data_IF_965519498748
#
_entry.id   IF_965519498748
#
_cell.length_a   1.000
_cell.length_b   1.000
_cell.length_c   1.000
_cell.angle_alpha   90.00
_cell.angle_beta   90.00
_cell.angle_gamma   90.00
#
_symmetry.space_group_name_H-M   'P 1'
#
loop_
_entity.id
_entity.type
_entity.pdbx_description
1 polymer ?
#
# COMPACT_ATOMS: atom_id res chain seq x y z
N UNK A 1 11.39 -8.22 7.09
CA UNK A 1 10.69 -9.04 7.05
C UNK A 1 10.70 -9.29 5.80
N UNK A 2 10.77 -11.01 5.62
CA UNK A 2 10.93 -11.35 4.39
C UNK A 2 9.62 -12.66 4.04
N UNK A 3 8.71 -12.89 4.80
CA UNK A 3 7.46 -13.56 4.71
C UNK A 3 6.70 -13.19 3.21
N UNK A 4 6.58 -12.32 2.59
CA UNK A 4 6.21 -11.69 1.33
C UNK A 4 6.60 -11.26 0.50
N UNK A 5 7.99 -11.40 0.31
CA UNK A 5 8.73 -11.11 -0.78
C UNK A 5 8.70 -12.22 -1.75
N UNK A 6 8.27 -11.49 -2.93
CA UNK A 6 8.05 -12.41 -4.19
C UNK A 6 7.05 -13.21 -4.33
N UNK A 7 5.84 -12.26 -3.36
CA UNK A 7 5.02 -13.10 -3.63
C UNK A 7 4.09 -12.16 -4.81
N UNK A 8 2.66 -12.90 -5.19
CA UNK A 8 2.38 -12.05 -6.42
C UNK A 8 1.07 -11.54 -5.35
N UNK A 9 0.41 -10.11 -6.21
CA UNK A 9 -0.71 -9.16 -5.37
C UNK A 9 -1.78 -10.29 -5.66
N UNK A 10 -2.82 -10.46 -4.43
CA UNK A 10 -3.88 -10.98 -4.46
C UNK A 10 -5.27 -10.06 -4.06
N UNK A 11 -6.38 -10.03 -4.44
CA UNK A 11 -7.27 -9.43 -4.24
C UNK A 11 -8.49 -10.64 -4.24
N UNK A 12 -9.55 -9.54 -3.65
CA UNK A 12 -10.98 -10.31 -3.82
C UNK A 12 -11.61 -11.45 -4.80
N UNK A 13 -11.50 -10.29 -5.90
CA UNK A 13 -11.56 -11.03 -7.17
C UNK A 13 -10.72 -12.26 -8.08
N UNK A 14 -9.03 -11.41 -7.40
CA UNK A 14 -8.04 -12.51 -8.22
C UNK A 14 -7.43 -13.05 -7.03
N UNK A 15 -7.49 -14.28 -6.74
CA UNK A 15 -6.68 -15.16 -5.61
C UNK A 15 -5.25 -15.89 -6.00
N UNK A 16 -4.19 -15.00 -5.36
CA UNK A 16 -3.22 -15.69 -6.05
C UNK A 16 -2.19 -16.09 -4.92
N UNK A 17 -2.84 -16.62 -3.71
CA UNK A 17 -2.43 -16.89 -2.19
C UNK A 17 -2.17 -18.28 -2.39
N UNK A 18 -1.26 -18.91 -1.39
CA UNK A 18 -1.20 -19.93 -1.43
C UNK A 18 -1.87 -20.77 -0.32
N UNK A 19 -3.12 -20.17 0.32
CA UNK A 19 -3.59 -20.57 1.58
C UNK A 19 -5.20 -21.65 0.88
N UNK A 20 -5.83 -22.10 1.45
CA UNK A 20 -6.85 -23.26 1.37
C UNK A 20 -7.78 -22.22 0.92
N UNK A 21 -8.07 -20.85 0.77
CA UNK A 21 -9.34 -19.95 0.74
C UNK A 21 -8.44 -18.74 0.36
N UNK A 22 -9.57 -17.43 -0.11
CA UNK A 22 -8.83 -16.49 -0.59
C UNK A 22 -8.85 -15.26 0.69
N UNK A 23 -7.75 -15.03 0.89
CA UNK A 23 -6.56 -14.11 2.02
C UNK A 23 -7.42 -12.76 1.76
N UNK A 24 -7.73 -12.47 0.74
CA UNK A 24 -7.60 -10.79 0.20
C UNK A 24 -9.51 -10.94 0.69
N UNK A 25 -10.28 -12.11 0.86
CA UNK A 25 -11.85 -11.95 1.11
C UNK A 25 -11.68 -11.86 2.45
N UNK A 26 -10.94 -12.77 3.68
CA UNK A 26 -11.14 -13.01 4.71
C UNK A 26 -10.25 -11.85 5.52
N UNK A 27 -9.45 -10.78 4.56
CA UNK A 27 -8.10 -10.18 5.79
C UNK A 27 -8.89 -8.78 5.55
N UNK A 28 -9.79 -8.44 4.49
CA UNK A 28 -10.46 -7.22 3.95
C UNK A 28 -9.79 -6.37 3.29
N UNK A 29 -8.72 -7.19 2.70
CA UNK A 29 -7.70 -6.13 1.71
C UNK A 29 -7.00 -6.59 0.94
N UNK A 30 -6.64 -6.09 0.00
CA UNK A 30 -5.62 -6.81 -1.40
C UNK A 30 -4.10 -6.53 -0.38
N UNK A 31 -3.91 -7.64 -0.58
CA UNK A 31 -1.92 -7.68 -0.41
C UNK A 31 -1.06 -9.04 -1.00
N UNK A 32 0.00 -8.70 -0.86
CA UNK A 32 0.89 -9.97 -1.60
C UNK A 32 0.93 -10.94 -0.42
N UNK A 33 -0.03 -11.18 -0.16
CA UNK A 33 -0.42 -12.76 0.44
C UNK A 33 0.51 -13.93 0.39
N UNK A 34 0.92 -15.18 1.55
CA UNK A 34 1.33 -16.09 1.14
C UNK A 34 0.44 -17.07 2.30
N UNK A 35 0.50 -17.73 3.07
CA UNK A 35 -0.39 -18.16 3.97
C UNK A 35 -1.23 -16.93 4.60
N UNK A 36 -1.83 -16.63 3.50
CA UNK A 36 -1.97 -15.12 4.40
C UNK A 36 -1.03 -14.09 4.47
N UNK A 37 -1.46 -13.57 6.20
CA UNK A 37 -0.03 -12.80 6.25
C UNK A 37 0.69 -12.04 7.66
N UNK A 38 1.60 -11.37 7.93
CA UNK A 38 2.17 -11.10 8.98
C UNK A 38 2.01 -9.11 8.95
N UNK A 39 1.86 -8.73 7.79
CA UNK A 39 1.64 -7.92 8.19
C UNK A 39 0.01 -7.45 7.09
N UNK A 40 -0.76 -6.57 6.63
CA UNK A 40 -1.63 -5.96 5.93
C UNK A 40 -1.89 -4.58 5.92
N UNK A 41 -1.11 -3.85 5.59
CA UNK A 41 -1.42 -2.66 5.54
C UNK A 41 -2.83 -1.83 4.91
N UNK A 42 -3.60 -2.63 3.96
CA UNK A 42 -4.70 -2.71 3.20
C UNK A 42 -5.92 -2.84 3.59
N UNK A 43 -5.83 -3.53 4.95
CA UNK A 43 -7.15 -3.71 5.80
C UNK A 43 -7.75 -2.82 6.39
N UNK A 44 -9.04 -3.34 6.52
CA UNK A 44 -10.23 -2.63 7.16
C UNK A 44 -9.92 -1.68 8.44
N UNK A 45 -9.20 -0.76 8.23
CA UNK A 45 -9.55 0.29 9.26
C UNK A 45 -10.19 0.31 10.85
N UNK A 46 -9.58 0.52 11.69
CA UNK A 46 -10.81 0.53 12.73
C UNK A 46 -11.07 -1.21 13.30
N UNK A 47 -10.60 -2.22 12.34
CA UNK A 47 -11.63 -3.79 12.72
C UNK A 47 -10.43 -4.58 13.87
N UNK A 48 -10.96 -4.73 15.15
CA UNK A 48 -10.22 -5.20 16.09
C UNK A 48 -10.31 -6.31 15.51
N UNK A 49 -11.11 -7.46 15.10
CA UNK A 49 -11.37 -8.55 14.82
C UNK A 49 -9.75 -8.84 14.17
N UNK A 50 -9.61 -10.48 14.50
CA UNK A 50 -7.93 -11.54 14.37
C UNK A 50 -7.98 -11.01 12.50
N UNK A 51 -6.78 -10.29 12.67
CA UNK A 51 -6.43 -9.83 11.30
C UNK A 51 -6.89 -9.41 10.27
N UNK A 52 -8.32 -8.45 10.49
CA UNK A 52 -9.03 -8.30 10.05
C UNK A 52 -8.40 -7.10 9.23
N UNK A 53 -7.72 -6.13 10.45
CA UNK A 53 -7.44 -4.85 10.63
C UNK A 53 -6.45 -4.44 10.10
N UNK A 54 -6.23 -3.23 9.99
CA UNK A 54 -4.69 -2.51 9.19
C UNK A 54 -3.82 -3.15 10.79
N UNK A 55 -2.62 -4.18 9.75
CA UNK A 55 -2.29 -4.79 11.44
C UNK A 55 -1.01 -5.33 10.78
N UNK A 56 0.38 -5.17 11.90
CA UNK A 56 1.61 -5.28 11.23
C UNK A 56 2.26 -6.32 12.81
N UNK A 57 1.94 -7.73 12.70
CA UNK A 57 1.87 -9.03 13.64
C UNK A 57 3.43 -8.94 14.39
N UNK A 58 4.70 -8.63 13.77
CA UNK A 58 5.76 -8.97 14.36
C UNK A 58 5.73 -7.57 15.41
N UNK A 59 4.96 -6.29 15.19
CA UNK A 59 5.08 -5.14 15.94
C UNK A 59 4.13 -4.98 17.05
N UNK A 60 2.90 -5.14 16.56
CA UNK A 60 1.41 -4.44 17.51
C UNK A 60 0.48 -5.97 17.63
N UNK A 61 0.88 -7.05 16.85
CA UNK A 61 0.07 -8.47 16.73
C UNK A 61 -0.91 -8.26 15.51
N UNK A 62 -1.84 -9.17 15.74
CA UNK A 62 -2.97 -9.21 14.73
C UNK A 62 -4.14 -8.56 15.01
N UNK A 63 -4.67 -8.36 16.47
CA UNK A 63 -6.01 -7.91 16.98
C UNK A 63 -5.40 -6.55 17.44
N UNK A 64 -5.04 -5.69 16.85
CA UNK A 64 -4.89 -4.15 16.77
C UNK A 64 -4.39 -3.53 15.36
N UNK A 65 -5.24 -3.01 15.10
CA UNK A 65 -5.28 -2.12 13.70
C UNK A 65 -4.71 -0.60 13.83
N UNK A 66 -3.79 -0.31 12.98
CA UNK A 66 -3.14 1.08 13.11
C UNK A 66 -3.77 1.72 13.10
N UNK A 67 -3.60 3.06 13.58
CA UNK A 67 -4.58 4.33 13.15
C UNK A 67 -3.94 4.68 11.73
N UNK A 68 -2.55 4.59 11.44
CA UNK A 68 -1.92 5.47 10.57
C UNK A 68 -1.20 4.84 9.56
N UNK A 69 -0.82 3.78 8.10
CA UNK A 69 0.48 3.82 7.66
C UNK A 69 0.42 4.49 6.58
N UNK A 70 1.88 4.42 5.92
CA UNK A 70 2.67 5.23 4.86
C UNK A 70 3.69 4.27 4.26
N UNK A 71 3.23 3.96 2.84
CA UNK A 71 4.11 3.06 2.05
C UNK A 71 4.85 3.93 1.71
N UNK A 72 6.30 4.28 1.19
CA UNK A 72 6.90 5.16 0.30
C UNK A 72 8.03 4.41 0.50
N UNK A 73 8.76 4.55 -1.13
CA UNK A 73 10.24 4.20 -2.20
C UNK A 73 10.68 5.25 -2.24
N UNK A 74 12.33 5.03 -1.99
CA UNK A 74 13.26 6.20 -2.35
C UNK A 74 13.83 5.24 -3.41
N UNK A 75 14.12 5.91 -4.39
CA UNK A 75 15.00 5.04 -5.45
C UNK A 75 16.63 5.21 -4.88
N UNK A 76 16.65 3.89 -5.70
CA UNK A 76 18.28 3.74 -4.79
C UNK A 76 19.50 3.57 -6.24
N UNK A 77 19.79 4.95 -5.87
CA UNK A 77 21.21 5.17 -6.78
C UNK A 77 21.00 6.68 -7.44
N UNK A 78 20.23 7.55 -6.50
CA UNK A 78 19.94 8.90 -6.41
C UNK A 78 21.03 10.08 -5.26
N UNK A 79 21.60 9.09 -4.78
CA UNK A 79 22.40 9.23 -3.47
C UNK A 79 23.47 10.58 -3.64
N UNK A 80 23.93 10.87 -4.67
CA UNK A 80 24.84 11.60 -5.70
C UNK A 80 24.64 12.63 -6.08
N UNK A 81 23.34 12.77 -6.74
CA UNK A 81 23.09 14.12 -7.83
C UNK A 81 21.55 14.55 -7.30
N UNK A 82 21.47 15.26 -6.16
CA UNK A 82 20.39 16.04 -6.34
C UNK A 82 20.10 16.96 -7.61
N UNK A 83 19.98 16.82 -8.35
CA UNK A 83 19.71 17.76 -9.36
C UNK A 83 18.23 18.35 -9.01
N UNK A 84 18.46 19.29 -8.89
CA UNK A 84 17.51 20.60 -8.36
C UNK A 84 15.51 19.61 -8.91
N UNK A 85 15.09 19.71 -7.37
CA UNK A 85 13.78 19.66 -7.97
C UNK A 85 13.34 20.71 -8.34
N UNK A 86 13.21 21.43 -9.89
CA UNK A 86 12.48 22.20 -10.21
C UNK A 86 11.02 22.20 -10.18
N UNK A 87 10.95 22.96 -8.73
CA UNK A 87 9.03 23.07 -8.98
C UNK A 87 8.48 23.39 -10.13
N UNK A 88 7.80 23.40 -10.72
CA UNK A 88 6.83 23.22 -11.63
C UNK A 88 6.11 24.30 -11.33
N UNK A 89 6.02 25.76 -11.47
CA UNK A 89 5.48 27.03 -11.07
C UNK A 89 3.87 26.47 -11.82
N UNK A 90 2.72 26.25 -11.46
CA UNK A 90 1.61 26.51 -12.48
C UNK A 90 1.22 28.22 -12.71
N UNK A 91 2.08 28.56 -13.32
CA UNK A 91 1.34 29.48 -14.01
C UNK A 91 0.41 29.66 -14.98
N UNK A 92 -0.65 30.30 -14.60
CA UNK A 92 -2.24 29.66 -15.24
C UNK A 92 -1.88 30.79 -16.75
N UNK A 93 -1.72 29.77 -17.98
CA UNK A 93 -1.66 31.31 -19.54
C UNK A 93 -3.32 31.07 -19.25
N UNK A 94 -3.12 32.50 -19.85
CA UNK A 94 -5.07 33.41 -19.74
C UNK A 94 -4.98 33.37 -21.05
N UNK A 95 -5.89 32.79 -21.87
CA UNK A 95 -6.09 32.82 -22.84
C UNK A 95 -6.85 34.24 -23.20
N UNK A 96 -6.16 35.08 -24.11
CA UNK A 96 -6.78 36.28 -24.68
C UNK A 96 -7.38 35.84 -26.09
N UNK A 97 -8.98 35.87 -25.96
CA UNK A 97 -9.55 35.87 -27.38
C UNK A 97 -9.88 37.02 -28.22
N UNK A 98 -9.31 37.14 -29.11
CA UNK A 98 -9.20 38.15 -30.14
C UNK A 98 -10.59 37.65 -30.58
N UNK A 99 -11.33 39.16 -30.31
CA UNK A 99 -12.42 39.32 -31.18
C UNK A 99 -13.20 39.84 -32.84
N UNK A 100 -13.37 39.08 -33.42
CA UNK A 100 -13.97 39.56 -35.01
C UNK A 100 -14.91 41.04 -34.92
#
# INVERSE_FOLDING_TARGET
>A
MTYHQGRPFSTVDVDNDIALGNCALTHRGAWWYKNCHLANLNGKWGDKRHSMGVNWEPWKGHLVSLDFTEMKIRPVGTGGRILARKRRSVTAKSRTVQAK
#
